data_IF_213749269374
#
_entry.id   IF_213749269374
#
_cell.length_a   1.000
_cell.length_b   1.000
_cell.length_c   1.000
_cell.angle_alpha   90.00
_cell.angle_beta   90.00
_cell.angle_gamma   90.00
#
_symmetry.space_group_name_H-M   'P 1'
#
loop_
_entity.id
_entity.type
_entity.pdbx_description
1 polymer ?
#
# COMPACT_ATOMS: atom_id res chain seq x y z
N UNK A 1 2.28 -3.86 18.05
CA UNK A 1 3.40 -2.38 17.40
C UNK A 1 2.29 -1.61 16.61
N UNK A 2 2.64 -0.17 16.63
CA UNK A 2 2.05 0.66 16.12
C UNK A 2 2.90 1.30 14.83
N UNK A 3 2.35 1.06 13.26
CA UNK A 3 2.94 1.76 12.07
C UNK A 3 2.30 2.39 11.24
N UNK A 4 2.96 3.50 10.37
CA UNK A 4 2.62 4.52 9.65
C UNK A 4 2.88 4.34 8.44
N UNK A 5 1.66 4.42 7.84
CA UNK A 5 2.23 4.13 6.13
C UNK A 5 1.68 5.13 5.44
N UNK A 6 2.85 5.63 4.43
CA UNK A 6 2.92 7.01 3.43
C UNK A 6 2.92 6.43 2.02
N UNK A 7 3.11 7.07 1.02
CA UNK A 7 3.35 6.74 -0.37
C UNK A 7 4.01 7.89 -0.95
N UNK A 8 5.01 7.63 -2.09
CA UNK A 8 5.28 8.65 -2.53
C UNK A 8 4.96 8.43 -4.17
N UNK A 9 3.77 9.24 -4.41
CA UNK A 9 3.55 9.05 -6.26
C UNK A 9 2.46 8.20 -6.01
N UNK A 10 1.30 8.32 -6.43
CA UNK A 10 -0.49 8.21 -6.57
C UNK A 10 -0.02 7.09 -7.21
N UNK A 11 -0.89 6.07 -7.44
CA UNK A 11 -1.20 5.00 -7.64
C UNK A 11 -1.71 4.67 -9.41
N UNK A 12 -2.19 5.71 -9.94
CA UNK A 12 -3.22 6.62 -11.01
C UNK A 12 -2.10 7.64 -11.86
N UNK A 13 -1.04 7.42 -11.31
CA UNK A 13 -0.12 7.97 -12.31
C UNK A 13 1.04 7.20 -12.54
N UNK A 14 0.42 6.03 -13.30
CA UNK A 14 0.47 5.18 -14.22
C UNK A 14 2.24 5.30 -15.32
N UNK A 15 2.55 6.54 -15.35
CA UNK A 15 3.93 6.80 -15.54
C UNK A 15 4.87 6.75 -14.58
N UNK A 16 5.10 7.09 -13.56
CA UNK A 16 5.71 7.17 -12.42
C UNK A 16 5.69 6.10 -11.74
N UNK A 17 6.91 5.72 -10.71
CA UNK A 17 6.88 4.81 -9.98
C UNK A 17 5.98 4.98 -8.92
N UNK A 18 5.63 4.03 -7.67
CA UNK A 18 4.50 4.47 -6.77
C UNK A 18 5.69 3.48 -5.65
N UNK A 19 5.75 4.23 -4.40
CA UNK A 19 6.16 3.58 -3.18
C UNK A 19 5.70 3.69 -2.07
N UNK A 20 5.52 2.55 -1.23
CA UNK A 20 4.59 2.41 -0.51
C UNK A 20 5.60 2.25 0.85
N UNK A 21 5.98 2.83 1.92
CA UNK A 21 6.71 2.65 2.93
C UNK A 21 5.85 3.00 4.64
N UNK A 22 6.49 1.56 5.20
CA UNK A 22 5.89 2.21 6.82
C UNK A 22 6.71 2.75 7.60
N UNK A 23 6.57 3.58 8.48
CA UNK A 23 7.47 3.63 9.73
C UNK A 23 7.61 3.21 10.92
N UNK A 24 7.84 2.88 11.45
CA UNK A 24 7.86 2.64 13.37
C UNK A 24 9.34 3.04 13.93
N UNK A 25 10.18 2.13 15.09
CA UNK A 25 10.86 1.87 15.10
C UNK A 25 11.89 1.45 13.61
N UNK A 26 11.53 1.14 13.11
CA UNK A 26 11.97 0.50 11.53
C UNK A 26 11.30 1.35 10.79
N UNK A 27 11.86 0.86 9.05
CA UNK A 27 11.67 1.53 8.27
C UNK A 27 11.31 0.44 7.06
N UNK A 28 10.45 0.24 6.04
CA UNK A 28 10.05 -0.68 5.43
C UNK A 28 9.64 -0.03 4.46
N UNK A 29 10.27 -0.28 3.30
CA UNK A 29 9.35 0.26 1.99
C UNK A 29 9.33 -0.55 0.65
N UNK A 30 8.01 -0.70 -0.03
CA UNK A 30 8.25 -1.65 -1.22
C UNK A 30 8.06 -0.59 -2.54
N UNK A 31 8.74 -0.96 -3.58
CA UNK A 31 8.49 0.07 -4.96
C UNK A 31 7.48 -0.40 -6.11
N UNK A 32 6.51 -0.08 -6.81
CA UNK A 32 6.06 -0.77 -7.85
C UNK A 32 6.65 0.04 -9.24
N UNK A 33 7.02 -0.20 -10.34
CA UNK A 33 7.62 0.50 -10.93
C UNK A 33 6.10 1.01 -12.19
N UNK A 34 6.78 1.98 -13.65
CA UNK A 34 5.42 2.50 -14.08
C UNK A 34 5.07 1.85 -14.95
N UNK A 35 5.66 0.70 -15.55
CA UNK A 35 5.52 -0.82 -16.44
C UNK A 35 4.86 -1.37 -16.10
N UNK A 36 4.78 -1.77 -14.09
CA UNK A 36 4.41 -2.80 -13.65
C UNK A 36 2.73 -2.20 -13.17
N UNK A 37 2.81 -0.93 -13.01
CA UNK A 37 1.51 -0.35 -12.48
C UNK A 37 0.18 -0.51 -13.49
N UNK A 38 1.01 -0.27 -15.30
CA UNK A 38 0.36 0.02 -16.43
C UNK A 38 0.05 -1.32 -16.46
N UNK A 39 0.59 -2.50 -16.70
CA UNK A 39 0.03 -4.08 -16.52
C UNK A 39 -0.93 -4.15 -15.73
N UNK A 40 -1.08 -3.94 -14.03
CA UNK A 40 -1.99 -4.29 -12.97
C UNK A 40 -3.25 -3.15 -13.61
N UNK A 41 -3.02 -1.82 -14.35
CA UNK A 41 -4.44 -1.38 -14.51
C UNK A 41 -4.91 -2.24 -15.58
N UNK A 42 -4.16 -2.88 -16.70
CA UNK A 42 -5.04 -3.30 -17.50
C UNK A 42 -5.28 -4.60 -17.44
N UNK A 43 -5.03 -5.30 -15.79
CA UNK A 43 -5.80 -6.37 -15.62
C UNK A 43 -7.41 -5.97 -15.10
N UNK A 44 -6.96 -4.92 -13.99
CA UNK A 44 -8.43 -4.09 -13.90
C UNK A 44 -9.33 -4.05 -14.66
N UNK A 45 -8.67 -3.34 -15.94
CA UNK A 45 -9.73 -3.03 -17.05
C UNK A 45 -10.52 -4.41 -17.64
N UNK A 46 -9.31 -5.38 -17.96
CA UNK A 46 -10.08 -6.91 -18.03
C UNK A 46 -11.01 -7.56 -17.54
N UNK A 47 -10.66 -7.38 -15.92
CA UNK A 47 -11.98 -7.74 -15.17
C UNK A 47 -13.14 -7.04 -15.02
N UNK A 48 -13.39 -6.11 -16.09
CA UNK A 48 -14.24 -5.03 -16.08
C UNK A 48 -14.27 -4.15 -14.37
N UNK A 49 -13.31 -4.03 -14.24
CA UNK A 49 -13.29 -3.17 -12.54
C UNK A 49 -12.38 -1.99 -12.56
N UNK A 50 -12.21 -1.22 -13.54
CA UNK A 50 -11.43 -0.38 -14.00
C UNK A 50 -11.57 0.77 -12.11
N UNK A 51 -12.41 1.47 -12.13
CA UNK A 51 -12.75 1.75 -11.37
C UNK A 51 -12.18 2.22 -9.96
N UNK A 52 -12.16 0.62 -9.47
CA UNK A 52 -11.52 0.55 -7.85
C UNK A 52 -10.11 0.02 -8.28
N UNK A 53 -9.39 0.10 -9.20
CA UNK A 53 -8.23 -0.35 -9.44
C UNK A 53 -7.14 0.44 -8.15
N UNK A 54 -7.02 2.01 -8.66
CA UNK A 54 -6.29 2.85 -7.76
C UNK A 54 -6.52 2.54 -5.97
N UNK A 55 -7.35 2.28 -5.43
CA UNK A 55 -7.87 1.97 -4.12
C UNK A 55 -7.79 0.59 -3.70
N UNK A 56 -7.49 -0.41 -4.80
CA UNK A 56 -7.75 -1.78 -4.06
C UNK A 56 -6.13 -1.84 -4.75
N UNK A 57 -5.42 -1.64 -5.47
CA UNK A 57 -4.10 -1.41 -5.57
C UNK A 57 -3.26 -1.02 -4.13
N UNK A 58 -3.84 0.23 -3.68
CA UNK A 58 -3.38 0.70 -2.65
C UNK A 58 -3.37 -0.39 -1.73
N UNK A 59 -4.44 -0.69 -1.54
CA UNK A 59 -4.73 -1.67 -0.28
C UNK A 59 -3.89 -3.40 -0.58
N UNK A 60 -3.55 -3.73 -1.70
CA UNK A 60 -2.76 -4.73 -2.06
C UNK A 60 -1.43 -4.64 -1.78
N UNK A 61 -0.65 -3.05 -2.06
CA UNK A 61 0.55 -3.05 -1.94
C UNK A 61 0.86 -2.83 -0.11
N UNK A 62 -0.34 -2.46 0.48
CA UNK A 62 -0.13 -2.06 1.85
C UNK A 62 0.18 -3.58 2.51
N UNK A 63 -0.91 -4.21 1.98
CA UNK A 63 -0.78 -6.27 2.65
C UNK A 63 0.37 -6.53 1.78
N UNK A 64 1.36 -6.37 0.42
CA UNK A 64 2.28 -6.54 0.23
C UNK A 64 3.72 -6.61 1.25
N UNK A 65 3.44 -5.15 1.59
CA UNK A 65 4.20 -4.53 2.38
C UNK A 65 4.71 -5.18 4.12
N UNK A 66 3.25 -5.49 4.59
CA UNK A 66 3.42 -5.83 6.19
C UNK A 66 2.78 -7.24 6.02
N UNK A 67 3.16 -8.00 5.51
CA UNK A 67 2.17 -9.26 5.37
C UNK A 67 2.90 -10.03 6.62
N UNK A 68 4.19 -9.68 6.60
CA UNK A 68 4.96 -10.64 7.10
C UNK A 68 5.20 -10.16 8.67
N UNK A 69 5.04 -9.00 8.87
CA UNK A 69 5.34 -8.55 9.61
C UNK A 69 3.70 -8.14 10.55
N UNK A 70 2.48 -8.67 10.40
CA UNK A 70 1.21 -8.47 10.73
C UNK A 70 1.12 -9.01 12.11
N UNK A 71 1.78 -10.36 12.64
CA UNK A 71 1.83 -10.50 14.04
C UNK A 71 2.45 -10.21 14.64
N UNK A 72 2.83 -8.86 14.39
CA UNK A 72 3.55 -7.80 15.69
C UNK A 72 2.47 -6.85 15.70
N UNK A 73 1.89 -6.45 14.22
CA UNK A 73 1.52 -5.26 14.65
C UNK A 73 0.23 -5.01 15.07
N UNK A 74 -0.09 -3.82 16.07
CA UNK A 74 -1.35 -3.96 16.50
C UNK A 74 -2.21 -2.67 16.58
N UNK A 75 -1.65 -1.65 15.08
CA UNK A 75 -2.50 -0.55 14.48
C UNK A 75 -1.76 0.22 13.54
N UNK A 76 -2.41 0.22 12.83
CA UNK A 76 -2.24 0.61 11.10
C UNK A 76 -2.87 2.13 11.01
N UNK A 77 -1.78 3.39 11.07
CA UNK A 77 -2.30 4.52 10.06
C UNK A 77 -1.82 4.57 9.20
N UNK A 78 -2.75 4.97 8.24
CA UNK A 78 -2.30 5.10 6.63
C UNK A 78 -2.85 6.75 6.21
N UNK A 79 -1.94 6.89 5.61
CA UNK A 79 -1.97 8.69 5.11
C UNK A 79 -3.59 9.01 4.48
N UNK A 80 -3.86 9.73 4.40
CA UNK A 80 -5.47 10.55 3.98
C UNK A 80 -4.90 11.00 2.48
N UNK A 81 -4.31 10.12 1.55
CA UNK A 81 -4.39 11.07 -0.01
C UNK A 81 -5.34 10.80 -0.62
N UNK A 82 -6.52 9.58 -0.55
CA UNK A 82 -7.42 9.46 -0.71
C UNK A 82 -8.61 10.14 0.02
N UNK A 83 -8.54 11.11 -0.38
CA UNK A 83 -10.27 11.54 0.87
C UNK A 83 -11.18 10.91 0.11
N UNK A 84 -11.92 10.68 1.25
CA UNK A 84 -13.87 10.37 0.94
C UNK A 84 -13.23 8.81 0.21
N UNK A 85 -12.39 8.42 0.58
CA UNK A 85 -12.59 6.92 -0.18
C UNK A 85 -11.32 5.84 1.00
N UNK A 86 -11.17 6.67 1.97
CA UNK A 86 -10.60 5.75 2.73
C UNK A 86 -11.89 4.60 3.44
N UNK A 87 -13.12 4.41 3.55
CA UNK A 87 -13.72 3.25 4.08
C UNK A 87 -13.42 1.96 3.12
N UNK A 88 -13.47 2.22 1.71
CA UNK A 88 -13.20 1.49 0.83
C UNK A 88 -11.95 1.14 0.57
N UNK A 89 -10.96 2.13 1.02
CA UNK A 89 -9.24 1.17 0.71
C UNK A 89 -9.04 -0.02 2.17
N UNK A 90 -10.30 0.63 3.36
CA UNK A 90 -10.28 -0.17 4.32
C UNK A 90 -10.42 -1.54 4.59
N UNK A 91 -11.73 -1.70 3.33
CA UNK A 91 -12.47 -2.62 3.63
C UNK A 91 -11.94 -3.38 2.54
N UNK A 92 -10.89 -3.14 1.62
CA UNK A 92 -10.12 -4.01 0.91
C UNK A 92 -9.30 -4.27 1.75
N UNK A 93 -7.98 -3.84 2.35
CA UNK A 93 -7.39 -4.46 2.95
C UNK A 93 -7.40 -5.23 3.81
N UNK A 94 -8.70 -5.07 4.76
CA UNK A 94 -9.00 -5.87 6.11
C UNK A 94 -9.67 -7.65 4.74
N UNK A 95 -10.19 -7.19 3.77
CA UNK A 95 -10.64 -8.44 2.83
C UNK A 95 -9.26 -9.64 2.73
N UNK A 96 -8.76 -8.73 1.88
CA UNK A 96 -7.31 -9.30 1.64
C UNK A 96 -6.69 -10.02 3.53
N UNK A 97 -6.25 -9.48 3.96
CA UNK A 97 -6.12 -10.09 5.17
C UNK A 97 -6.65 -11.08 6.18
N UNK A 98 -7.95 -11.11 5.77
CA UNK A 98 -8.68 -12.13 6.59
C UNK A 98 -8.39 -13.39 5.57
N UNK A 99 -8.65 -12.99 4.26
CA UNK A 99 -8.28 -13.84 3.22
C UNK A 99 -7.22 -14.69 2.87
N UNK A 100 -6.41 -14.20 3.45
CA UNK A 100 -4.59 -14.83 3.17
C UNK A 100 -4.07 -15.30 4.67
N UNK A 101 -4.31 -14.54 5.82
CA UNK A 101 -3.81 -14.70 7.05
C UNK A 101 -5.11 -14.99 8.38
N UNK A 102 -4.74 -15.92 9.65
CA UNK A 102 -5.47 -15.93 10.72
C UNK A 102 -5.07 -14.66 11.22
N UNK A 103 -4.63 -13.27 10.92
CA UNK A 103 -4.11 -12.17 11.67
C UNK A 103 -5.62 -11.60 12.23
N UNK A 104 -5.57 -11.21 13.80
CA UNK A 104 -6.29 -10.56 14.44
C UNK A 104 -6.65 -8.89 13.80
N UNK A 105 -5.93 -8.86 13.30
CA UNK A 105 -6.22 -7.24 12.61
C UNK A 105 -7.88 -6.88 12.18
N UNK A 106 -8.66 -5.93 13.09
CA UNK A 106 -10.27 -5.42 12.85
C UNK A 106 -10.01 -4.27 11.59
N UNK A 107 -11.23 -3.94 11.28
CA UNK A 107 -11.12 -2.38 10.76
C UNK A 107 -10.93 -1.14 11.85
N UNK A 108 -10.79 -1.28 13.46
CA UNK A 108 -10.60 -0.58 14.44
C UNK A 108 -9.17 -0.15 14.39
N UNK A 109 -8.68 -1.67 14.15
CA UNK A 109 -6.74 -1.15 14.28
C UNK A 109 -6.41 -0.51 13.09
N UNK A 110 -7.51 -0.23 11.80
CA UNK A 110 -6.63 0.35 10.58
C UNK A 110 -7.37 1.81 10.43
N UNK A 111 -6.62 3.18 10.93
CA UNK A 111 -7.17 4.25 10.72
C UNK A 111 -6.21 5.44 9.70
N UNK A 112 -7.24 5.88 9.16
CA UNK A 112 -6.73 7.18 8.70
C UNK A 112 -6.40 8.42 8.82
N UNK A 113 -5.07 9.29 8.57
CA UNK A 113 -4.71 10.50 9.23
C UNK A 113 -4.17 11.32 8.23
N UNK A 114 -3.93 12.52 8.54
CA UNK A 114 -2.89 13.31 7.77
C UNK A 114 -1.09 13.52 8.08
N UNK A 115 -0.68 12.60 7.48
CA UNK A 115 0.80 12.12 7.81
C UNK A 115 1.32 13.19 7.34
N UNK A 116 2.00 13.71 7.85
CA UNK A 116 2.93 15.36 7.80
C UNK A 116 3.97 14.99 6.71
N UNK A 117 4.80 15.76 6.55
CA UNK A 117 6.01 15.50 5.79
C UNK A 117 7.24 15.14 6.44
N UNK A 118 6.77 15.44 7.96
CA UNK A 118 8.42 15.09 8.69
C UNK A 118 7.83 13.57 9.46
N UNK A 119 6.86 12.78 9.15
CA UNK A 119 6.83 11.99 9.20
C UNK A 119 8.03 10.83 8.82
N UNK A 120 8.05 9.81 9.69
CA UNK A 120 9.54 8.73 9.49
C UNK A 120 9.16 7.95 7.88
N UNK A 121 7.55 7.91 8.38
CA UNK A 121 6.95 7.11 6.95
C UNK A 121 7.31 7.71 5.43
N UNK A 122 6.87 9.14 5.57
CA UNK A 122 6.97 9.78 4.76
C UNK A 122 8.28 9.89 3.92
N UNK A 123 9.23 10.21 5.01
CA UNK A 123 10.46 9.76 4.78
C UNK A 123 11.16 8.45 3.76
N UNK A 124 10.89 7.12 4.72
CA UNK A 124 11.00 6.49 4.00
C UNK A 124 10.31 6.31 2.71
N UNK A 125 9.22 6.39 2.58
CA UNK A 125 8.49 6.82 0.71
C UNK A 125 9.54 7.38 0.12
N UNK A 126 9.82 8.66 0.24
CA UNK A 126 10.43 9.84 -0.32
C UNK A 126 11.94 9.61 -1.01
N UNK A 127 12.44 8.90 0.08
CA UNK A 127 13.88 8.53 0.15
C UNK A 127 14.11 7.15 -1.01
N UNK A 128 13.27 6.32 -0.75
CA UNK A 128 13.32 4.64 -1.84
C UNK A 128 13.19 5.81 -3.05
N UNK A 129 11.91 6.64 -3.55
CA UNK A 129 11.48 7.27 -4.85
C UNK A 129 12.58 8.05 -5.56
N UNK A 130 12.55 8.83 -4.37
CA UNK A 130 14.32 9.70 -5.30
C UNK A 130 15.53 8.70 -5.28
N UNK A 131 15.49 7.43 -5.00
CA UNK A 131 16.85 6.63 -5.23
C UNK A 131 17.43 6.90 -4.30
N UNK A 132 17.85 7.52 -2.80
CA UNK A 132 18.12 7.59 -1.81
C UNK A 132 18.97 6.41 -1.30
N UNK A 133 17.80 5.66 -1.35
CA UNK A 133 17.80 4.42 -0.62
C UNK A 133 17.06 3.53 -1.37
N UNK A 134 17.57 2.33 -1.38
CA UNK A 134 16.68 0.97 -2.07
C UNK A 134 15.45 0.84 -1.25
N UNK A 135 14.82 -0.08 -2.17
CA UNK A 135 13.42 -0.39 -1.43
C UNK A 135 13.88 -2.14 -1.05
N UNK A 136 12.82 -2.33 -0.37
CA UNK A 136 13.08 -3.75 0.50
C UNK A 136 12.44 -4.75 -0.42
N UNK A 137 11.80 -4.61 -0.94
CA UNK A 137 10.93 -5.05 -2.65
C UNK A 137 10.57 -4.20 -3.43
N UNK A 138 10.66 -5.01 -4.84
CA UNK A 138 10.42 -4.69 -5.89
C UNK A 138 8.74 -5.21 -6.06
N UNK A 139 7.85 -4.79 -6.46
CA UNK A 139 6.62 -5.50 -6.65
C UNK A 139 5.94 -5.43 -8.08
N UNK A 140 5.88 -6.48 -8.76
CA UNK A 140 5.34 -6.77 -10.28
C UNK A 140 3.86 -6.75 -10.17
N UNK A 141 3.42 -6.84 -11.22
CA UNK A 141 2.06 -7.00 -11.90
C UNK A 141 1.33 -8.69 -11.30
N UNK A 142 2.75 -9.55 -11.41
CA UNK A 142 2.45 -10.85 -11.22
C UNK A 142 1.91 -10.90 -9.44
N UNK A 143 2.55 -10.34 -8.86
CA UNK A 143 2.43 -10.12 -7.32
C UNK A 143 1.21 -9.72 -6.87
N UNK A 144 0.43 -8.83 -7.56
CA UNK A 144 -0.70 -8.18 -7.43
C UNK A 144 -2.07 -9.00 -7.94
N UNK A 145 -1.54 -9.82 -9.27
CA UNK A 145 -2.87 -10.43 -9.87
C UNK A 145 -3.08 -11.41 -9.22
N UNK A 146 -2.80 -12.44 -8.14
CA UNK A 146 -3.84 -12.85 -7.23
C UNK A 146 -4.83 -12.61 -6.13
N UNK A 147 -5.04 -11.09 -6.13
CA UNK A 147 -5.82 -10.10 -5.60
C UNK A 147 -6.84 -9.39 -6.55
N UNK A 148 -6.69 -9.39 -7.75
CA UNK A 148 -8.05 -8.34 -8.27
C UNK A 148 -9.16 -8.70 -8.88
N UNK A 149 -8.76 -10.37 -9.38
CA UNK A 149 -10.26 -11.18 -8.77
C UNK A 149 -10.97 -11.15 -8.10
#
# INVERSE_FOLDING_TARGET
MKIYIDQSSKIEYTSKHTVIAYANSKQKAILIEAREKQKVEKMFREAKKPYIFRYKTLAILIYLLIKNDLPKISSIIIDKEYIGKEPLIKDFLIQIIRKKTNSKITQDDISFQLIGKHNKAHEAAINVFRKKTSANKIITAEDVAPFVV
#
